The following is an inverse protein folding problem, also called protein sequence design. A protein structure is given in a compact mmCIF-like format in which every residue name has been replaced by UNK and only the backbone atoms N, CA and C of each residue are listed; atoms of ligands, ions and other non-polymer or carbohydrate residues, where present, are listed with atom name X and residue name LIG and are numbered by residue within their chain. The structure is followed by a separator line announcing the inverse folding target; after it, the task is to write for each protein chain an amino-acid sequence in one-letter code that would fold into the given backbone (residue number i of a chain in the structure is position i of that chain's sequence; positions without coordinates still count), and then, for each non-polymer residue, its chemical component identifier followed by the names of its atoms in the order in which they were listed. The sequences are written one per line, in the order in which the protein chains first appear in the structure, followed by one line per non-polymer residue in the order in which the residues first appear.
data_IF_466172793240
#
_entry.id   IF_466172793240
#
_cell.length_a   1.000
_cell.length_b   1.000
_cell.length_c   1.000
_cell.angle_alpha   90.00
_cell.angle_beta   90.00
_cell.angle_gamma   90.00
#
_symmetry.space_group_name_H-M   'P 1'
#
loop_
_entity.id
_entity.type
_entity.pdbx_description
1 polymer ?
#
# COMPACT_ATOMS: atom_id res chain seq x y z
N UNK A 1 -27.07 -24.82 -2.59
CA UNK A 1 -27.65 -23.96 -3.12
C UNK A 1 -28.08 -23.85 -3.88
N UNK A 2 -29.04 -23.00 -4.98
CA UNK A 2 -28.89 -23.39 -5.74
C UNK A 2 -28.54 -22.22 -7.16
N UNK A 3 -27.99 -23.25 -8.14
CA UNK A 3 -26.75 -22.66 -8.96
C UNK A 3 -27.52 -21.17 -9.66
N UNK A 4 -26.27 -20.38 -9.93
CA UNK A 4 -26.47 -19.82 -10.11
C UNK A 4 -26.21 -19.43 -12.06
N UNK A 5 -27.42 -19.23 -12.51
CA UNK A 5 -27.72 -19.52 -14.14
C UNK A 5 -27.50 -17.84 -14.82
N UNK A 6 -27.47 -17.80 -15.89
CA UNK A 6 -27.53 -16.61 -17.10
C UNK A 6 -29.04 -16.06 -16.69
N UNK A 7 -30.23 -16.78 -15.90
CA UNK A 7 -31.41 -16.31 -15.87
C UNK A 7 -31.59 -15.59 -14.22
N UNK A 8 -30.61 -16.13 -13.57
CA UNK A 8 -30.88 -15.85 -12.34
C UNK A 8 -31.01 -14.11 -12.04
N UNK A 9 -31.61 -13.85 -11.29
CA UNK A 9 -31.06 -12.08 -10.99
C UNK A 9 -30.13 -12.43 -9.50
N UNK A 10 -30.02 -10.61 -10.00
CA UNK A 10 -29.30 -10.44 -8.43
C UNK A 10 -29.73 -10.69 -7.23
N UNK A 11 -31.33 -10.31 -6.99
CA UNK A 11 -32.01 -10.66 -5.91
C UNK A 11 -32.13 -11.90 -5.22
N UNK A 12 -31.99 -12.98 -6.60
CA UNK A 12 -32.40 -14.29 -6.31
C UNK A 12 -30.63 -14.35 -6.14
N UNK A 13 -29.62 -14.18 -6.66
CA UNK A 13 -28.40 -14.46 -6.16
C UNK A 13 -27.72 -14.34 -4.84
N UNK A 14 -27.89 -13.14 -4.39
CA UNK A 14 -28.55 -12.86 -2.66
C UNK A 14 -28.73 -14.23 -1.94
N UNK A 15 -29.67 -14.84 -2.07
CA UNK A 15 -30.14 -15.94 -1.22
C UNK A 15 -28.93 -16.69 -0.72
N UNK A 16 -27.65 -16.73 -1.61
CA UNK A 16 -26.59 -17.48 -1.10
C UNK A 16 -25.76 -16.86 0.02
N UNK A 17 -25.84 -15.39 0.19
CA UNK A 17 -25.30 -14.93 1.48
C UNK A 17 -25.78 -15.17 2.61
N UNK A 18 -24.97 -15.10 3.83
CA UNK A 18 -25.45 -15.26 5.07
C UNK A 18 -26.42 -14.00 5.77
N UNK A 19 -27.19 -14.30 6.71
CA UNK A 19 -27.69 -13.09 6.70
C UNK A 19 -26.94 -11.71 7.73
N UNK A 20 -25.93 -12.03 8.07
CA UNK A 20 -24.56 -11.12 8.62
C UNK A 20 -23.86 -10.50 7.44
N UNK A 21 -23.98 -10.91 6.65
CA UNK A 21 -23.35 -10.62 5.18
C UNK A 21 -24.30 -9.71 4.88
N UNK A 22 -25.31 -9.99 4.71
CA UNK A 22 -26.23 -9.15 3.71
C UNK A 22 -27.06 -8.06 4.67
N UNK A 23 -26.10 -8.11 5.95
CA UNK A 23 -26.77 -7.50 7.72
C UNK A 23 -25.59 -5.91 6.72
N UNK A 24 -24.22 -6.38 6.66
CA UNK A 24 -23.22 -5.83 6.22
C UNK A 24 -23.22 -4.71 5.29
N UNK A 25 -23.75 -5.48 3.99
CA UNK A 25 -23.99 -5.30 2.68
C UNK A 25 -25.48 -3.53 3.24
N UNK A 26 -26.61 -4.58 3.30
CA UNK A 26 -27.17 -3.15 4.18
C UNK A 26 -26.83 -1.93 4.69
N UNK A 27 -25.78 -1.91 5.56
CA UNK A 27 -25.05 -0.92 6.18
C UNK A 27 -24.48 -0.22 5.09
N UNK A 28 -23.64 -1.13 4.18
CA UNK A 28 -22.97 -0.35 3.20
C UNK A 28 -23.82 0.52 2.19
N UNK A 29 -24.90 0.06 1.75
CA UNK A 29 -26.06 0.65 1.25
C UNK A 29 -26.56 1.65 1.72
N UNK A 30 -26.08 1.99 3.47
CA UNK A 30 -26.96 3.56 3.84
C UNK A 30 -28.36 2.83 4.52
N UNK A 31 -28.67 1.54 4.32
CA UNK A 31 -30.01 1.17 4.82
C UNK A 31 -30.02 0.82 5.95
N UNK A 32 -31.42 1.78 7.27
CA UNK A 32 -31.21 1.12 9.14
C UNK A 32 -32.12 0.63 9.12
N UNK A 33 -32.64 0.39 9.96
CA UNK A 33 -33.61 -0.17 11.01
C UNK A 33 -33.87 -2.20 10.31
N UNK A 34 -33.11 -2.50 9.72
CA UNK A 34 -33.15 -3.41 8.49
C UNK A 34 -32.92 -4.66 9.46
N UNK A 35 -31.64 -4.77 10.60
CA UNK A 35 -31.53 -5.93 11.63
C UNK A 35 -32.53 -6.55 12.35
N UNK A 36 -33.66 -6.42 12.41
CA UNK A 36 -34.81 -7.28 12.58
C UNK A 36 -35.71 -8.20 11.33
N UNK A 37 -35.50 -7.73 10.13
CA UNK A 37 -35.95 -8.56 9.18
C UNK A 37 -35.62 -10.21 9.04
N UNK A 38 -36.67 -10.03 8.79
CA UNK A 38 -36.15 -11.72 7.62
C UNK A 38 -34.88 -11.77 6.43
N UNK A 39 -34.50 -12.75 6.52
CA UNK A 39 -33.60 -12.78 5.58
C UNK A 39 -34.21 -12.64 4.22
N UNK A 40 -35.27 -12.85 3.85
CA UNK A 40 -36.16 -12.76 2.68
C UNK A 40 -36.13 -11.35 2.50
N UNK A 41 -36.83 -10.75 3.68
CA UNK A 41 -36.89 -9.51 3.80
C UNK A 41 -35.64 -8.46 3.09
N UNK A 42 -34.88 -8.63 4.20
CA UNK A 42 -33.90 -8.22 4.05
C UNK A 42 -32.69 -8.45 2.65
N UNK A 43 -33.23 -9.81 2.15
CA UNK A 43 -32.81 -10.03 0.37
C UNK A 43 -33.91 -8.38 -0.27
N UNK A 44 -35.08 -8.50 -0.37
CA UNK A 44 -35.47 -7.64 -0.92
C UNK A 44 -35.38 -6.24 -1.02
N UNK A 45 -34.94 -5.43 0.46
CA UNK A 45 -34.67 -4.33 0.76
C UNK A 45 -33.16 -3.98 0.07
N UNK A 46 -32.18 -4.73 0.19
CA UNK A 46 -30.44 -4.76 -0.61
C UNK A 46 -30.44 -5.20 -1.53
N UNK A 47 -31.67 -5.77 -2.67
CA UNK A 47 -31.79 -5.72 -3.76
C UNK A 47 -32.17 -4.60 -4.53
N UNK A 48 -33.24 -4.20 -3.77
CA UNK A 48 -34.25 -2.95 -4.24
C UNK A 48 -32.99 -1.61 -4.32
N UNK A 49 -32.31 -1.19 -3.20
CA UNK A 49 -31.50 -0.08 -2.77
C UNK A 49 -30.32 -0.52 -3.84
N UNK A 50 -29.66 -1.58 -4.18
CA UNK A 50 -28.61 -1.99 -4.62
C UNK A 50 -28.50 -1.03 -5.95
N UNK A 51 -30.17 -1.91 -6.80
CA UNK A 51 -31.00 -1.43 -7.77
C UNK A 51 -31.85 0.20 -8.02
N UNK A 52 -31.24 0.79 -6.92
CA UNK A 52 -31.92 2.13 -6.96
C UNK A 52 -31.46 3.08 -8.05
N UNK A 53 -31.52 3.61 -9.57
CA UNK A 53 -30.60 4.34 -10.15
C UNK A 53 -29.45 5.51 -9.94
N UNK A 54 -29.70 6.22 -8.54
CA UNK A 54 -28.44 6.72 -8.05
C UNK A 54 -27.72 5.77 -7.41
N UNK A 55 -27.99 4.85 -6.75
CA UNK A 55 -26.65 4.33 -6.26
C UNK A 55 -25.78 3.13 -7.03
N UNK A 56 -26.50 3.07 -8.15
CA UNK A 56 -26.32 2.08 -9.06
C UNK A 56 -25.08 2.96 -10.35
N UNK A 57 -25.52 4.39 -10.29
CA UNK A 57 -24.98 5.16 -10.81
C UNK A 57 -23.62 5.75 -10.52
N UNK A 58 -23.59 5.55 -9.20
CA UNK A 58 -21.98 5.82 -8.31
C UNK A 58 -21.21 4.59 -8.34
N UNK A 59 -22.23 3.11 -8.24
CA UNK A 59 -21.60 2.30 -8.02
C UNK A 59 -20.34 1.69 -9.87
N UNK A 60 -21.30 2.48 -10.54
CA UNK A 60 -21.21 2.17 -11.93
C UNK A 60 -19.69 3.27 -12.84
N UNK A 61 -19.80 4.24 -11.60
CA UNK A 61 -19.04 5.37 -12.19
C UNK A 61 -17.51 5.22 -12.25
N UNK A 62 -16.89 3.92 -11.07
CA UNK A 62 -16.15 4.08 -11.08
C UNK A 62 -15.39 2.59 -11.42
N UNK A 63 -16.04 2.32 -12.48
CA UNK A 63 -15.32 1.65 -13.81
C UNK A 63 -14.46 2.18 -14.44
N UNK A 64 -13.54 1.61 -15.32
CA UNK A 64 -13.18 2.16 -16.18
C UNK A 64 -13.70 2.07 -17.43
N UNK A 65 -13.28 2.26 -18.54
CA UNK A 65 -13.62 2.00 -20.12
C UNK A 65 -13.68 0.85 -20.51
N UNK A 66 -12.75 0.08 -20.13
CA UNK A 66 -12.04 -1.56 -20.19
C UNK A 66 -12.91 -2.22 -19.61
N UNK A 67 -13.33 -2.06 -18.27
CA UNK A 67 -14.45 -3.11 -17.48
C UNK A 67 -15.95 -2.39 -18.01
N UNK A 68 -15.91 -1.06 -18.30
CA UNK A 68 -17.40 -0.72 -18.77
C UNK A 68 -17.65 -1.64 -20.26
N UNK A 69 -16.37 -1.61 -20.80
CA UNK A 69 -16.44 -2.79 -21.99
C UNK A 69 -16.95 -3.88 -22.28
N UNK A 70 -16.37 -4.80 -21.04
CA UNK A 70 -16.70 -5.65 -20.64
C UNK A 70 -17.96 -6.06 -20.38
N UNK A 71 -18.03 -5.35 -19.44
CA UNK A 71 -20.10 -5.22 -18.92
C UNK A 71 -20.94 -4.74 -19.81
N UNK A 72 -21.06 -3.96 -21.06
CA UNK A 72 -21.81 -3.82 -22.00
C UNK A 72 -21.87 -4.94 -23.19
N UNK A 73 -20.69 -5.84 -23.12
CA UNK A 73 -20.64 -7.11 -24.52
C UNK A 73 -21.42 -7.87 -23.11
N UNK A 74 -21.42 -8.41 -22.33
CA UNK A 74 -21.93 -9.05 -21.25
C UNK A 74 -23.53 -8.43 -21.05
N UNK A 75 -23.80 -7.60 -21.31
CA UNK A 75 -25.54 -7.50 -21.44
C UNK A 75 -26.11 -8.04 -23.05
N UNK A 76 -25.14 -8.08 -23.54
CA UNK A 76 -25.55 -8.72 -25.40
C UNK A 76 -25.59 -10.09 -25.10
N UNK A 77 -25.71 -11.14 -24.12
CA UNK A 77 -25.30 -12.23 -24.05
C UNK A 77 -23.51 -12.56 -23.49
N UNK A 78 -23.35 -13.66 -23.67
CA UNK A 78 -22.13 -14.14 -22.37
C UNK A 78 -20.75 -13.34 -22.83
N UNK A 79 -20.15 -13.14 -21.72
CA UNK A 79 -18.74 -12.61 -22.53
C UNK A 79 -17.76 -13.68 -21.90
N UNK A 80 -16.96 -14.07 -22.90
CA UNK A 80 -15.68 -15.03 -22.36
C UNK A 80 -14.84 -14.63 -21.76
N UNK A 81 -14.46 -14.80 -21.31
CA UNK A 81 -12.74 -14.06 -20.31
C UNK A 81 -11.39 -15.15 -20.49
N UNK A 82 -10.28 -14.15 -20.78
CA UNK A 82 -9.09 -14.97 -20.73
C UNK A 82 -8.47 -14.76 -19.71
N UNK A 83 -7.24 -15.10 -19.29
CA UNK A 83 -6.25 -14.48 -18.07
C UNK A 83 -6.29 -12.70 -18.24
N UNK A 84 -5.82 -12.30 -19.42
CA UNK A 84 -5.80 -11.08 -19.43
C UNK A 84 -7.00 -10.47 -18.63
N UNK A 85 -8.09 -10.76 -19.09
CA UNK A 85 -9.69 -10.14 -18.81
C UNK A 85 -9.73 -10.33 -17.66
N UNK A 86 -9.65 -11.27 -16.81
CA UNK A 86 -9.74 -11.86 -15.48
C UNK A 86 -10.14 -11.19 -14.47
N UNK A 87 -9.17 -10.65 -14.42
CA UNK A 87 -9.80 -9.76 -12.88
C UNK A 87 -10.16 -8.45 -12.91
N UNK A 88 -10.48 -7.73 -14.29
CA UNK A 88 -11.34 -7.13 -14.63
C UNK A 88 -13.35 -7.84 -14.06
N UNK A 89 -13.32 -9.26 -15.10
CA UNK A 89 -13.95 -9.64 -14.95
C UNK A 89 -14.31 -9.81 -12.93
N UNK A 90 -13.95 -10.63 -12.54
CA UNK A 90 -13.74 -10.50 -10.84
C UNK A 90 -14.01 -8.80 -10.48
N UNK A 91 -13.35 -8.23 -10.36
CA UNK A 91 -13.62 -6.69 -9.85
C UNK A 91 -15.08 -6.57 -9.83
N UNK A 92 -15.67 -6.48 -11.79
CA UNK A 92 -17.31 -6.31 -11.76
C UNK A 92 -18.11 -7.11 -11.27
N UNK A 93 -18.07 -8.61 -11.10
CA UNK A 93 -18.26 -9.49 -10.30
C UNK A 93 -18.41 -9.38 -8.79
N UNK A 94 -17.20 -8.83 -8.02
CA UNK A 94 -17.29 -8.39 -6.83
C UNK A 94 -18.00 -6.63 -6.58
N UNK A 95 -18.84 -6.01 -7.82
CA UNK A 95 -19.31 -4.92 -7.01
C UNK A 95 -20.78 -5.51 -7.71
N UNK A 96 -21.15 -7.22 -7.40
CA UNK A 96 -22.27 -7.48 -7.72
C UNK A 96 -23.26 -7.12 -8.82
N UNK A 97 -22.33 -6.97 -10.14
CA UNK A 97 -23.39 -6.66 -11.73
C UNK A 97 -23.26 -7.75 -12.01
N UNK A 98 -22.50 -8.83 -11.95
CA UNK A 98 -22.76 -10.28 -12.92
C UNK A 98 -22.65 -11.35 -11.81
N UNK A 99 -22.43 -11.93 -12.71
CA UNK A 99 -21.46 -13.60 -12.61
C UNK A 99 -20.61 -13.95 -12.91
N UNK A 100 -19.57 -14.92 -12.87
CA UNK A 100 -18.03 -15.18 -13.65
C UNK A 100 -18.09 -16.73 -13.16
N UNK A 101 -17.99 -17.48 -13.96
CA UNK A 101 -17.71 -19.42 -13.63
C UNK A 101 -17.05 -19.83 -15.08
N UNK A 102 -15.98 -20.01 -14.78
CA UNK A 102 -15.84 -21.04 -16.27
C UNK A 102 -15.12 -20.38 -17.27
N UNK A 103 -14.41 -19.16 -17.22
CA UNK A 103 -13.95 -18.36 -18.09
C UNK A 103 -15.59 -17.92 -18.84
N UNK A 104 -16.76 -18.04 -18.37
CA UNK A 104 -17.85 -16.98 -18.94
C UNK A 104 -17.80 -15.68 -17.63
N UNK A 105 -18.70 -14.77 -17.82
CA UNK A 105 -19.20 -13.57 -17.50
C UNK A 105 -20.29 -13.00 -18.31
N UNK A 106 -22.00 -12.91 -17.21
CA UNK A 106 -22.46 -12.50 -17.44
C UNK A 106 -23.83 -11.45 -16.31
N UNK A 107 -24.27 -10.44 -17.09
CA UNK A 107 -25.04 -9.49 -15.98
C UNK A 107 -26.11 -10.19 -15.40
N UNK A 108 -26.61 -10.03 -14.59
CA UNK A 108 -27.70 -10.11 -13.53
C UNK A 108 -28.96 -9.35 -14.37
N UNK A 109 -29.76 -10.18 -14.66
CA UNK A 109 -31.64 -9.66 -15.56
C UNK A 109 -31.85 -8.55 -15.24
N UNK A 110 -31.59 -7.99 -13.85
CA UNK A 110 -32.59 -7.02 -12.98
C UNK A 110 -31.49 -6.04 -12.97
N UNK A 111 -30.45 -6.04 -13.05
CA UNK A 111 -29.17 -5.19 -13.25
C UNK A 111 -29.17 -4.46 -14.88
N UNK A 112 -29.20 -5.28 -15.84
CA UNK A 112 -28.92 -4.85 -16.48
C UNK A 112 -30.94 -3.95 -17.07
N UNK A 113 -31.71 -4.55 -16.47
CA UNK A 113 -32.97 -3.24 -16.63
C UNK A 113 -32.72 -2.66 -15.49
N UNK A 114 -31.61 -2.33 -14.56
CA UNK A 114 -31.42 -1.28 -13.86
C UNK A 114 -30.70 0.09 -14.68
N UNK A 115 -29.84 -0.24 -15.39
CA UNK A 115 -28.54 -0.19 -16.19
C UNK A 115 -29.06 0.60 -17.44
N UNK A 116 -30.35 0.43 -17.62
CA UNK A 116 -31.05 1.62 -18.69
C UNK A 116 -31.77 2.81 -18.58
N UNK A 117 -31.91 2.74 -17.01
CA UNK A 117 -32.39 4.05 -16.71
C UNK A 117 -31.65 4.98 -16.38
N UNK A 118 -30.04 4.21 -15.72
CA UNK A 118 -28.43 5.15 -15.40
C UNK A 118 -27.99 5.22 -16.90
N UNK A 119 -27.91 5.00 -18.04
CA UNK A 119 -26.87 5.13 -19.17
C UNK A 119 -27.56 6.07 -19.44
N UNK A 120 -26.15 7.03 -20.30
CA UNK A 120 -26.27 8.09 -20.39
C UNK A 120 -25.71 9.04 -20.70
N UNK A 121 -25.74 10.44 -21.35
CA UNK A 121 -24.48 11.54 -21.93
C UNK A 121 -23.84 11.82 -20.19
N UNK A 122 -24.88 11.74 -19.09
CA UNK A 122 -24.23 12.43 -17.80
C UNK A 122 -23.80 11.36 -17.27
N UNK A 123 -24.22 10.00 -17.22
CA UNK A 123 -23.00 8.91 -16.48
C UNK A 123 -22.15 8.63 -17.66
N UNK A 124 -21.92 9.00 -18.58
CA UNK A 124 -20.40 9.05 -19.46
C UNK A 124 -19.47 10.03 -19.03
N UNK A 125 -20.22 11.46 -18.88
CA UNK A 125 -19.25 12.61 -18.41
C UNK A 125 -18.58 12.79 -16.84
N UNK A 126 -19.19 12.06 -15.88
CA UNK A 126 -19.76 12.05 -14.57
C UNK A 126 -18.29 10.24 -14.45
N UNK A 127 -18.49 9.68 -15.17
CA UNK A 127 -17.80 8.21 -14.90
C UNK A 127 -16.47 8.23 -15.12
N UNK A 128 -16.14 9.62 -16.56
CA UNK A 128 -14.74 9.75 -16.72
C UNK A 128 -13.90 10.33 -15.87
N UNK A 129 -14.48 11.08 -15.29
CA UNK A 129 -14.06 11.89 -13.79
C UNK A 129 -14.04 11.08 -12.49
N UNK A 130 -14.69 10.09 -12.57
CA UNK A 130 -14.92 8.84 -11.06
C UNK A 130 -13.78 8.21 -11.12
N UNK A 131 -13.92 7.57 -12.36
CA UNK A 131 -13.30 6.21 -12.61
C UNK A 131 -11.66 6.82 -12.33
N UNK A 132 -11.25 8.26 -13.21
CA UNK A 132 -9.93 8.79 -12.71
C UNK A 132 -9.52 9.17 -11.12
N UNK A 133 -10.43 9.75 -10.59
CA UNK A 133 -10.25 9.69 -9.11
C UNK A 133 -10.51 8.28 -8.30
N UNK A 134 -10.95 7.38 -8.72
CA UNK A 134 -10.98 6.04 -8.02
C UNK A 134 -9.62 5.57 -8.65
N UNK A 135 -8.78 5.61 -9.74
CA UNK A 135 -7.48 4.93 -9.93
C UNK A 135 -6.45 5.82 -8.48
N UNK A 136 -6.75 7.01 -8.38
CA UNK A 136 -6.35 7.63 -7.86
C UNK A 136 -6.26 7.34 -6.39
N UNK A 137 -7.59 7.07 -5.92
CA UNK A 137 -7.51 6.64 -4.34
C UNK A 137 -6.53 5.40 -4.16
N UNK A 138 -6.72 4.31 -5.31
CA UNK A 138 -6.31 3.49 -5.26
C UNK A 138 -4.66 3.19 -5.23
N UNK A 139 -4.00 4.14 -5.92
CA UNK A 139 -2.35 4.96 -6.01
C UNK A 139 -1.81 5.18 -4.31
N UNK A 140 -2.64 6.41 -4.12
CA UNK A 140 -2.84 6.30 -2.75
C UNK A 140 -3.16 5.75 -1.69
N UNK A 141 -3.86 4.75 -1.48
CA UNK A 141 -3.83 3.69 -0.50
C UNK A 141 -2.78 3.00 -0.62
N UNK A 142 -2.16 2.42 -1.68
CA UNK A 142 -0.96 1.82 -2.03
C UNK A 142 0.58 2.61 -1.85
N UNK A 143 0.39 3.38 -2.00
CA UNK A 143 1.83 4.20 -1.63
C UNK A 143 2.02 5.42 -0.75
N UNK A 144 0.65 5.72 -0.17
CA UNK A 144 1.24 6.39 0.97
C UNK A 144 0.13 6.00 2.53
N UNK A 145 -1.03 5.16 2.10
CA UNK A 145 -1.88 5.32 3.17
C UNK A 145 -2.24 6.27 3.63
N UNK A 146 -1.65 6.85 4.71
CA UNK A 146 -2.39 9.06 4.78
C UNK A 146 -1.69 9.71 3.87
N UNK A 147 -3.09 10.38 3.14
CA UNK A 147 -2.65 10.89 2.37
C UNK A 147 -3.12 12.63 2.26
N UNK A 148 -2.76 13.69 2.76
CA UNK A 148 -3.49 14.69 2.47
C UNK A 148 -4.07 15.47 1.74
N UNK A 149 -4.91 16.07 1.54
CA UNK A 149 -5.82 16.47 0.72
C UNK A 149 -5.19 17.03 -0.53
N UNK A 150 -4.35 18.05 -0.09
CA UNK A 150 -3.67 18.58 -1.73
C UNK A 150 -2.56 17.08 -2.16
N UNK A 151 -1.49 16.64 -1.34
CA UNK A 151 -1.20 15.68 -2.43
C UNK A 151 -2.29 14.35 -2.72
N UNK A 152 -3.41 14.68 -2.48
CA UNK A 152 -4.26 13.78 -3.22
C UNK A 152 -4.76 14.57 -4.88
N UNK A 153 -5.10 16.05 -4.50
CA UNK A 153 -5.29 17.04 -5.68
C UNK A 153 -3.99 16.55 -6.59
N UNK A 154 -3.06 16.89 -6.05
CA UNK A 154 -1.84 16.52 -7.27
C UNK A 154 -1.46 15.24 -7.81
N UNK A 155 -2.11 13.99 -7.08
CA UNK A 155 -2.32 12.94 -7.96
C UNK A 155 -3.21 12.90 -8.59
N UNK A 156 -4.36 13.46 -8.19
CA UNK A 156 -5.78 13.95 -9.47
C UNK A 156 -5.44 14.59 -10.54
N UNK A 157 -4.65 15.69 -10.17
CA UNK A 157 -4.23 16.89 -11.59
C UNK A 157 -3.04 16.53 -12.19
N UNK A 158 -2.38 15.34 -11.86
CA UNK A 158 -1.35 15.14 -12.53
C UNK A 158 -1.56 14.45 -14.37
N UNK A 159 -2.70 14.24 -14.41
CA UNK A 159 -3.61 13.67 -15.75
C UNK A 159 -3.96 15.33 -16.41
N UNK A 160 -3.33 15.44 -17.35
CA UNK A 160 -3.42 16.97 -18.45
C UNK A 160 -5.20 16.70 -18.74
N UNK A 161 -5.87 17.97 -18.63
CA UNK A 161 -6.61 18.37 -19.00
C UNK A 161 -7.97 17.78 -17.76
N UNK A 162 -7.36 17.38 -16.35
CA UNK A 162 -7.59 17.40 -15.52
C UNK A 162 -7.97 18.63 -14.32
N UNK A 163 -8.90 19.51 -13.96
CA UNK A 163 -8.59 20.38 -12.70
C UNK A 163 -9.10 20.66 -12.04
N UNK A 164 -9.44 19.13 -10.54
CA UNK A 164 -9.93 19.22 -9.21
C UNK A 164 -9.71 19.68 -8.13
N UNK A 165 -10.73 20.23 -7.59
CA UNK A 165 -10.58 21.05 -6.33
C UNK A 165 -11.20 20.21 -5.34
N UNK A 166 -10.50 20.45 -3.77
CA UNK A 166 -10.87 20.11 -2.72
C UNK A 166 -12.17 19.53 -2.63
N UNK A 167 -13.05 20.16 -2.65
CA UNK A 167 -14.56 20.19 -2.74
C UNK A 167 -15.05 19.22 -3.58
N UNK A 168 -14.46 19.40 -5.21
CA UNK A 168 -15.39 18.64 -5.92
C UNK A 168 -14.51 17.01 -6.02
N UNK A 169 -13.67 16.88 -5.14
CA UNK A 169 -12.86 15.68 -4.86
C UNK A 169 -13.52 14.89 -3.69
N UNK A 170 -13.89 15.83 -2.66
CA UNK A 170 -14.72 15.36 -1.69
C UNK A 170 -16.04 14.92 -1.84
N UNK A 171 -16.55 15.74 -2.16
CA UNK A 171 -17.76 14.58 -3.20
C UNK A 171 -18.35 13.85 -3.74
N UNK A 172 -17.13 14.09 -4.77
CA UNK A 172 -17.09 12.59 -5.77
C UNK A 172 -16.18 11.66 -4.20
N UNK A 173 -15.66 11.76 -3.75
CA UNK A 173 -15.02 10.42 -2.50
C UNK A 173 -16.66 9.98 -1.84
N UNK A 174 -17.26 10.72 -1.23
CA UNK A 174 -18.45 10.44 -0.48
C UNK A 174 -19.73 9.54 -1.51
N UNK A 175 -19.52 9.73 -2.86
CA UNK A 175 -20.41 9.14 -3.62
C UNK A 175 -19.93 7.49 -4.27
N UNK A 176 -18.33 7.09 -3.81
CA UNK A 176 -17.82 5.64 -4.37
C UNK A 176 -18.26 5.28 -3.38
N UNK A 177 -18.87 3.60 -4.00
CA UNK A 177 -19.21 2.32 -3.12
C UNK A 177 -18.47 1.95 -2.07
N UNK A 178 -19.25 2.26 -0.39
CA UNK A 178 -18.55 1.96 0.67
C UNK A 178 -17.86 0.66 0.30
N UNK A 179 -19.01 -0.36 0.35
CA UNK A 179 -18.33 -1.65 0.23
C UNK A 179 -17.29 -1.94 -0.31
N UNK A 180 -16.05 -1.07 -1.85
CA UNK A 180 -15.13 -1.27 -2.33
C UNK A 180 -13.96 -0.57 -1.72
N UNK A 181 -13.85 0.32 -0.69
CA UNK A 181 -13.22 1.17 -0.10
C UNK A 181 -12.31 0.21 0.97
N UNK A 182 -10.80 0.41 0.96
CA UNK A 182 -10.35 -0.04 1.96
C UNK A 182 -9.57 1.72 2.64
N UNK A 183 -10.34 2.63 2.15
CA UNK A 183 -9.95 3.56 2.57
C UNK A 183 -11.42 4.59 3.31
N UNK A 184 -10.73 6.07 4.02
CA UNK A 184 -11.73 6.78 4.28
C UNK A 184 -11.57 8.20 4.58
N UNK A 185 -12.25 8.81 4.44
CA UNK A 185 -12.04 10.68 4.50
C UNK A 185 -11.95 11.01 5.83
N UNK A 186 -10.73 11.50 6.53
CA UNK A 186 -10.88 11.80 8.01
C UNK A 186 -10.27 13.42 7.91
N UNK A 187 -11.71 13.99 8.74
CA UNK A 187 -12.06 15.60 8.93
C UNK A 187 -11.92 16.47 7.46
N UNK A 188 -12.23 15.83 6.27
CA UNK A 188 -12.03 16.10 4.74
C UNK A 188 -10.83 16.86 4.19
N UNK A 189 -9.54 16.20 5.32
CA UNK A 189 -8.86 16.71 4.85
C UNK A 189 -7.41 15.45 4.67
N UNK A 190 -7.71 14.16 5.08
CA UNK A 190 -6.68 12.90 5.14
C UNK A 190 -7.65 11.94 4.33
N UNK A 191 -7.51 11.11 3.19
CA UNK A 191 -7.35 10.32 2.79
C UNK A 191 -6.93 9.03 3.38
N UNK A 192 -7.39 8.11 4.36
CA UNK A 192 -6.60 7.12 4.88
C UNK A 192 -7.27 5.57 4.96
N UNK A 193 -5.87 5.15 4.58
CA UNK A 193 -6.47 3.38 4.67
C UNK A 193 -6.83 3.03 5.73
N UNK A 194 -8.30 2.18 5.38
CA UNK A 194 -8.95 1.48 6.97
C UNK A 194 -7.82 0.46 7.60
N UNK A 195 -6.94 -0.02 7.25
CA UNK A 195 -5.96 -1.40 7.59
C UNK A 195 -5.05 -0.43 8.41
N UNK A 196 -4.43 0.42 8.25
CA UNK A 196 -3.56 1.53 9.06
C UNK A 196 -4.72 2.81 10.04
N UNK A 197 -5.56 2.73 9.35
CA UNK A 197 -6.21 3.68 10.79
C UNK A 197 -6.71 2.95 11.93
N UNK A 198 -7.51 1.53 11.85
CA UNK A 198 -8.39 1.05 12.62
C UNK A 198 -6.93 0.53 13.65
N UNK A 199 -5.66 0.12 13.18
CA UNK A 199 -4.55 -0.81 13.87
C UNK A 199 -3.58 0.21 14.34
N UNK A 200 -3.90 0.93 15.46
CA UNK A 200 -2.80 2.44 15.54
C UNK A 200 -1.58 2.08 15.75
N UNK A 201 -0.95 0.56 16.27
CA UNK A 201 0.47 0.23 16.16
C UNK A 201 0.96 -0.08 14.58
N UNK A 202 -0.03 -0.30 14.18
CA UNK A 202 0.81 -0.50 12.77
C UNK A 202 1.01 0.62 11.97
N UNK A 203 -0.13 1.63 12.25
CA UNK A 203 -0.31 2.84 11.82
C UNK A 203 0.81 4.26 12.17
N UNK A 204 0.79 3.75 13.52
CA UNK A 204 2.36 4.49 14.29
C UNK A 204 3.46 4.02 13.45
N UNK A 205 4.05 2.49 13.72
CA UNK A 205 5.34 2.11 12.56
C UNK A 205 5.35 2.68 11.69
N UNK A 206 4.06 2.95 10.71
CA UNK A 206 4.43 3.33 9.37
C UNK A 206 4.57 5.05 9.28
N UNK A 207 3.75 5.60 10.27
CA UNK A 207 4.69 6.49 9.61
C UNK A 207 5.56 7.35 10.74
N UNK A 208 6.22 6.79 11.89
CA UNK A 208 7.92 6.58 12.13
C UNK A 208 8.82 6.14 10.80
N UNK A 209 8.34 5.41 9.98
CA UNK A 209 9.31 4.61 8.78
C UNK A 209 9.35 5.96 7.58
N UNK A 210 8.04 6.44 7.85
CA UNK A 210 7.64 7.59 7.03
C UNK A 210 7.78 9.17 6.71
N UNK A 211 7.98 9.12 8.22
CA UNK A 211 8.74 10.68 9.30
C UNK A 211 8.49 11.75 8.09
N UNK A 212 9.40 12.42 7.44
CA UNK A 212 9.67 13.76 7.04
C UNK A 212 9.64 13.65 5.60
N UNK A 213 9.87 12.00 4.73
CA UNK A 213 9.90 12.09 3.59
C UNK A 213 9.12 13.11 2.71
N UNK A 214 8.99 13.53 1.44
CA UNK A 214 8.14 14.24 0.75
C UNK A 214 7.55 13.17 -0.08
N UNK A 215 6.45 13.53 -0.42
CA UNK A 215 5.53 12.67 -1.25
C UNK A 215 5.96 12.31 -2.91
N UNK A 216 6.13 11.62 -3.56
CA UNK A 216 6.26 11.00 -4.44
C UNK A 216 5.24 10.91 -5.48
N UNK A 217 4.92 12.41 -6.30
CA UNK A 217 3.82 12.47 -7.00
C UNK A 217 3.56 11.94 -8.29
N UNK A 218 3.04 10.76 -8.83
CA UNK A 218 3.14 9.77 -10.09
C UNK A 218 2.85 11.37 -11.66
N UNK A 219 3.42 10.20 -12.57
CA UNK A 219 2.77 10.55 -13.92
C UNK A 219 0.77 9.91 -13.80
N UNK A 220 0.38 10.26 -14.91
CA UNK A 220 -0.47 9.39 -15.17
C UNK A 220 -0.99 8.14 -15.95
N UNK A 221 0.79 8.22 -16.69
CA UNK A 221 1.07 6.62 -16.53
C UNK A 221 0.73 5.88 -15.74
N UNK A 222 1.65 6.20 -14.50
CA UNK A 222 2.18 4.84 -13.15
C UNK A 222 0.80 4.74 -12.55
N UNK A 223 -0.33 5.86 -12.58
CA UNK A 223 -1.52 5.50 -11.94
C UNK A 223 -2.12 4.85 -12.57
N UNK A 224 -2.04 4.62 -14.14
CA UNK A 224 -2.88 3.80 -14.92
C UNK A 224 -2.68 2.31 -14.67
N UNK A 225 -0.92 2.09 -14.75
CA UNK A 225 -0.66 1.40 -15.10
C UNK A 225 0.02 0.62 -13.42
N UNK A 226 -0.57 1.08 -12.54
CA UNK A 226 -0.26 0.04 -11.29
C UNK A 226 -1.75 0.01 -11.46
N UNK A 227 -2.73 0.57 -11.37
CA UNK A 227 -3.75 0.07 -11.32
C UNK A 227 -4.51 -1.02 -12.39
N UNK A 228 -4.11 -1.19 -13.58
CA UNK A 228 -4.12 -2.27 -14.56
C UNK A 228 -3.31 -3.44 -14.39
N UNK A 229 -2.42 -3.09 -13.51
CA UNK A 229 -1.16 -4.40 -13.69
C UNK A 229 -0.52 -4.77 -12.10
N UNK A 230 -1.15 -4.28 -11.35
CA UNK A 230 -0.74 -3.93 -9.66
C UNK A 230 0.67 -3.63 -9.75
N UNK A 231 1.27 -3.36 -10.21
CA UNK A 231 3.06 -3.30 -10.20
C UNK A 231 3.09 -2.39 -11.35
N UNK A 232 4.34 -1.28 -11.29
CA UNK A 232 5.13 -0.76 -12.68
C UNK A 232 5.77 -1.54 -13.00
N UNK A 233 5.84 -2.59 -13.97
CA UNK A 233 6.71 -3.72 -14.45
C UNK A 233 7.10 -2.60 -15.65
N UNK A 234 6.65 -1.98 -16.41
CA UNK A 234 7.22 -1.53 -17.52
C UNK A 234 8.49 -0.20 -17.12
N UNK A 235 8.48 -0.05 -15.78
CA UNK A 235 10.00 0.39 -15.56
C UNK A 235 11.31 -0.24 -16.19
N UNK A 236 12.31 0.44 -16.54
CA UNK A 236 13.74 -0.16 -17.30
C UNK A 236 14.07 -1.58 -16.09
N UNK A 237 14.13 -1.18 -14.78
CA UNK A 237 14.76 -2.66 -14.24
C UNK A 237 14.17 -3.64 -14.07
N UNK A 238 13.06 -3.47 -13.99
CA UNK A 238 11.73 -4.72 -14.68
C UNK A 238 11.79 -4.98 -15.58
N UNK A 239 12.02 -4.70 -16.58
CA UNK A 239 12.32 -4.97 -18.03
C UNK A 239 13.58 -5.55 -18.30
N UNK A 240 14.72 -5.32 -17.82
CA UNK A 240 16.09 -5.85 -17.51
C UNK A 240 16.02 -7.11 -16.52
N UNK A 241 15.14 -6.86 -15.67
CA UNK A 241 14.64 -8.34 -14.68
C UNK A 241 14.07 -9.58 -16.00
N UNK A 242 13.01 -9.01 -16.63
CA UNK A 242 12.11 -9.83 -17.21
C UNK A 242 13.30 -10.22 -18.77
N UNK A 243 13.89 -9.72 -18.85
CA UNK A 243 14.88 -10.07 -19.86
C UNK A 243 15.56 -10.76 -19.51
N UNK A 244 16.07 -11.19 -18.30
CA UNK A 244 16.81 -11.79 -17.99
C UNK A 244 16.12 -13.36 -17.47
N UNK A 245 14.95 -13.09 -17.21
CA UNK A 245 14.21 -14.64 -16.56
C UNK A 245 13.70 -14.93 -17.63
N UNK A 246 13.84 -14.39 -19.25
CA UNK A 246 13.01 -15.79 -20.50
C UNK A 246 14.17 -16.27 -20.97
N UNK A 247 15.22 -16.12 -20.57
CA UNK A 247 16.15 -16.35 -21.02
C UNK A 247 17.21 -17.42 -20.32
N UNK A 248 17.14 -17.02 -18.53
CA UNK A 248 17.61 -17.51 -17.65
C UNK A 248 17.30 -19.58 -17.98
N UNK A 249 18.46 -20.33 -17.35
CA UNK A 249 18.65 -21.65 -17.90
C UNK A 249 17.07 -22.45 -16.52
N UNK A 250 16.62 -21.45 -15.48
CA UNK A 250 16.05 -21.75 -14.42
C UNK A 250 14.42 -21.68 -14.76
N UNK A 251 13.78 -21.24 -16.08
CA UNK A 251 12.88 -20.84 -16.66
C UNK A 251 11.73 -21.88 -16.47
N UNK A 252 11.99 -23.32 -16.54
CA UNK A 252 10.56 -24.69 -16.52
C UNK A 252 9.93 -24.29 -15.31
N UNK A 253 8.45 -23.77 -15.60
CA UNK A 253 7.48 -23.61 -15.14
C UNK A 253 6.88 -22.24 -14.67
N UNK A 254 7.95 -21.63 -14.43
CA UNK A 254 7.66 -19.90 -13.79
C UNK A 254 6.87 -18.97 -14.88
N UNK A 255 5.80 -18.70 -14.03
CA UNK A 255 5.23 -17.63 -14.88
C UNK A 255 6.19 -15.83 -14.96
N UNK A 256 6.97 -15.93 -15.27
CA UNK A 256 7.25 -14.89 -15.59
C UNK A 256 7.04 -13.19 -14.95
N UNK A 257 5.96 -12.97 -15.51
CA UNK A 257 4.68 -11.88 -15.42
C UNK A 257 4.05 -11.92 -14.46
N UNK A 258 3.70 -13.27 -13.56
CA UNK A 258 3.40 -13.04 -12.29
C UNK A 258 4.28 -13.78 -11.17
N UNK A 259 4.85 -13.40 -11.51
CA UNK A 259 6.47 -13.41 -10.59
C UNK A 259 6.84 -11.92 -10.14
N UNK A 260 7.28 -11.35 -11.58
CA UNK A 260 7.83 -10.25 -11.35
C UNK A 260 6.75 -9.03 -10.71
N UNK A 261 5.21 -9.36 -11.09
CA UNK A 261 4.32 -8.63 -10.01
C UNK A 261 4.27 -9.19 -8.67
N UNK A 262 4.47 -10.08 -8.39
CA UNK A 262 4.73 -10.71 -6.60
C UNK A 262 5.95 -10.05 -6.50
N UNK A 263 6.82 -10.10 -7.03
CA UNK A 263 8.14 -9.37 -6.53
C UNK A 263 8.36 -7.43 -6.04
N UNK A 264 7.45 -7.40 -7.39
CA UNK A 264 7.28 -5.76 -7.09
C UNK A 264 6.25 -5.88 -5.44
N UNK A 265 5.02 -6.38 -5.38
CA UNK A 265 4.17 -6.11 -4.14
C UNK A 265 4.97 -6.08 -3.60
N UNK A 266 5.96 -7.36 -3.41
CA UNK A 266 6.52 -7.69 -2.19
C UNK A 266 7.53 -6.47 -1.48
N UNK A 267 8.59 -6.11 -2.47
CA UNK A 267 9.32 -4.94 -2.56
C UNK A 267 8.60 -3.58 -2.06
N UNK A 268 7.19 -3.34 -2.88
CA UNK A 268 6.45 -2.18 -2.24
C UNK A 268 5.83 -1.80 -0.62
N UNK A 269 5.28 -3.20 -0.76
CA UNK A 269 5.03 -2.90 0.82
C UNK A 269 5.98 -3.96 2.24
N UNK A 270 7.01 -4.39 1.52
CA UNK A 270 7.99 -4.40 3.08
C UNK A 270 9.36 -4.02 2.97
N UNK A 271 9.51 -3.74 4.33
CA UNK A 271 10.48 -2.60 4.74
C UNK A 271 11.93 -3.76 4.26
N UNK A 272 11.87 -4.87 4.40
CA UNK A 272 13.11 -5.55 4.34
C UNK A 272 13.37 -6.14 2.65
N UNK A 273 14.23 -5.60 2.11
CA UNK A 273 14.69 -5.97 0.27
C UNK A 273 14.91 -7.34 0.61
N UNK A 274 16.10 -8.12 1.59
CA UNK A 274 16.43 -9.30 1.79
C UNK A 274 14.91 -10.49 1.86
N UNK A 275 14.10 -10.30 2.66
CA UNK A 275 12.82 -11.39 3.14
C UNK A 275 12.25 -11.52 1.22
N UNK A 276 12.18 -10.12 0.20
CA UNK A 276 11.55 -10.25 -1.05
C UNK A 276 12.80 -10.89 -1.90
N UNK A 277 14.00 -10.45 -1.80
CA UNK A 277 14.96 -11.32 -2.88
C UNK A 277 15.07 -12.91 -2.41
N UNK A 278 14.92 -13.15 -0.81
CA UNK A 278 15.34 -14.45 -0.42
C UNK A 278 13.71 -15.07 -1.21
N UNK A 279 12.34 -14.92 -1.08
CA UNK A 279 11.55 -15.18 -1.47
C UNK A 279 11.59 -15.78 -3.03
N UNK A 280 11.61 -14.10 -3.88
CA UNK A 280 12.49 -14.80 -4.90
C UNK A 280 13.24 -15.99 -5.59
N UNK A 281 14.48 -16.06 -4.82
CA UNK A 281 15.24 -16.93 -4.87
C UNK A 281 14.71 -18.49 -4.90
N UNK A 282 14.15 -18.51 -3.99
CA UNK A 282 12.93 -19.74 -3.59
C UNK A 282 12.12 -20.64 -4.12
N UNK A 283 11.96 -19.51 -5.75
CA UNK A 283 11.05 -19.84 -6.48
C UNK A 283 11.80 -20.66 -7.87
N UNK A 284 13.05 -20.86 -7.64
CA UNK A 284 13.95 -21.61 -8.57
C UNK A 284 14.48 -23.16 -8.04
N UNK A 285 14.31 -24.11 -8.31
CA UNK A 285 14.41 -25.34 -7.89
C UNK A 285 16.45 -25.54 -8.08
N UNK A 286 16.82 -24.55 -9.22
CA UNK A 286 18.06 -24.27 -9.04
C UNK A 286 18.78 -23.00 -10.13
N UNK A 287 19.58 -22.49 -9.92
CA UNK A 287 20.11 -20.91 -10.98
C UNK A 287 21.86 -21.17 -10.35
N UNK A 288 22.10 -21.34 -11.92
CA UNK A 288 23.86 -21.67 -11.99
C UNK A 288 24.42 -20.80 -11.29
N UNK A 289 25.84 -20.60 -11.10
CA UNK A 289 26.33 -19.55 -10.31
C UNK A 289 26.61 -18.33 -11.02
N UNK A 290 27.20 -18.29 -12.79
CA UNK A 290 27.12 -17.37 -13.18
C UNK A 290 25.51 -15.83 -13.19
N UNK A 291 24.59 -17.00 -13.45
CA UNK A 291 23.11 -16.34 -13.27
C UNK A 291 22.80 -16.33 -12.52
N UNK A 292 23.10 -16.50 -10.91
CA UNK A 292 22.98 -16.45 -9.77
C UNK A 292 23.94 -14.76 -9.66
N UNK A 293 24.94 -14.55 -9.65
CA UNK A 293 25.72 -13.34 -9.64
C UNK A 293 24.66 -12.34 -10.33
N UNK A 294 24.62 -12.60 -11.63
CA UNK A 294 23.89 -11.91 -12.60
C UNK A 294 21.88 -11.30 -12.04
N UNK A 295 21.54 -12.07 -11.79
CA UNK A 295 19.98 -12.02 -11.02
C UNK A 295 20.17 -11.45 -9.82
N UNK A 296 20.93 -11.49 -9.07
CA UNK A 296 20.99 -10.29 -7.52
C UNK A 296 21.32 -9.11 -8.18
N UNK A 297 22.33 -8.75 -8.96
CA UNK A 297 22.58 -7.09 -9.85
C UNK A 297 21.08 -6.92 -9.99
N UNK A 298 20.55 -7.85 -10.79
CA UNK A 298 19.26 -7.01 -11.17
C UNK A 298 17.78 -6.91 -10.14
N UNK A 299 18.05 -7.90 -9.40
CA UNK A 299 16.99 -8.18 -8.14
C UNK A 299 17.22 -6.48 -7.24
N UNK A 300 18.23 -6.45 -7.44
CA UNK A 300 19.10 -5.60 -6.07
C UNK A 300 18.50 -3.83 -7.25
N UNK A 301 18.57 -3.65 -8.29
CA UNK A 301 18.35 -2.62 -9.18
C UNK A 301 16.88 -3.05 -9.35
N UNK A 302 16.09 -3.93 -9.11
CA UNK A 302 14.28 -3.81 -9.32
C UNK A 302 14.31 -3.10 -7.74
N UNK A 303 14.37 -3.67 -6.85
CA UNK A 303 14.70 -2.73 -5.53
C UNK A 303 14.88 -1.25 -5.04
N UNK A 304 15.99 -1.11 -5.64
CA UNK A 304 16.40 0.37 -5.66
C UNK A 304 15.39 1.17 -6.38
N UNK A 305 14.74 0.60 -7.35
CA UNK A 305 13.88 1.28 -8.20
C UNK A 305 12.63 1.17 -8.15
N UNK A 306 12.01 0.34 -6.98
CA UNK A 306 10.57 0.42 -6.67
C UNK A 306 10.04 1.01 -5.79
N UNK A 307 8.64 1.36 -6.08
CA UNK A 307 8.47 2.95 -5.28
C UNK A 307 7.82 2.00 -3.90
N UNK A 308 8.05 2.30 -2.40
CA UNK A 308 7.85 1.46 -1.35
C UNK A 308 6.98 2.76 -0.74
N UNK A 309 5.80 2.30 0.21
CA UNK A 309 4.87 2.70 1.13
C UNK A 309 5.16 3.15 2.58
N UNK A 310 6.53 2.65 2.91
CA UNK A 310 7.41 3.26 3.67
C UNK A 310 7.87 4.54 3.09
N UNK A 311 7.92 4.93 2.13
CA UNK A 311 9.05 5.84 1.48
C UNK A 311 7.89 6.81 0.84
N UNK A 312 6.66 6.93 1.05
CA UNK A 312 5.87 8.03 0.88
C UNK A 312 5.87 7.85 -1.15
N UNK A 313 6.25 6.58 -1.77
CA UNK A 313 6.06 6.37 -3.00
C UNK A 313 7.67 6.89 -3.57
N UNK A 314 7.78 7.23 -2.79
CA UNK A 314 9.47 7.26 -3.27
C UNK A 314 10.30 5.76 -3.39
N UNK A 315 11.27 5.69 -4.65
CA UNK A 315 12.28 4.76 -4.67
C UNK A 315 13.69 5.18 -3.71
N UNK A 316 14.04 4.12 -3.12
CA UNK A 316 15.50 3.95 -2.59
C UNK A 316 16.00 5.02 -3.25
N UNK A 317 16.72 4.96 -4.44
CA UNK A 317 17.80 5.52 -5.00
C UNK A 317 17.21 7.01 -5.33
N UNK A 318 15.59 7.36 -5.33
CA UNK A 318 15.45 9.06 -5.24
C UNK A 318 15.66 9.59 -3.95
N UNK A 319 15.51 8.60 -2.85
CA UNK A 319 15.91 8.72 -1.42
C UNK A 319 17.47 9.79 -0.91
N UNK A 320 18.26 8.28 -1.65
CA UNK A 320 19.79 8.51 -1.60
C UNK A 320 19.90 9.99 -2.26
N UNK A 321 19.80 10.28 -3.50
CA UNK A 321 20.27 10.96 -4.47
C UNK A 321 19.55 12.67 -3.45
N UNK A 322 18.49 12.26 -3.16
CA UNK A 322 17.91 13.68 -2.33
C UNK A 322 18.96 13.56 -1.11
N UNK A 323 19.41 12.96 -0.49
CA UNK A 323 20.36 12.69 0.83
C UNK A 323 21.36 13.14 0.15
N UNK A 324 21.69 14.77 -0.45
CA UNK A 324 22.76 15.08 0.00
C UNK A 324 23.59 15.12 1.23
N UNK A 325 24.19 14.51 1.60
CA UNK A 325 25.40 14.59 2.85
C UNK A 325 26.22 15.76 2.52
N UNK A 326 25.51 16.64 2.92
CA UNK A 326 26.20 18.29 3.05
C UNK A 326 27.27 17.63 3.87
N UNK A 327 28.51 17.66 3.73
CA UNK A 327 29.78 17.17 4.47
C UNK A 327 30.14 15.75 4.78
N UNK A 328 31.04 15.04 4.80
CA UNK A 328 31.38 14.05 5.46
C UNK A 328 30.18 13.30 7.01
N UNK A 329 29.86 12.48 7.22
CA UNK A 329 28.86 11.95 7.86
C UNK A 329 30.06 11.90 9.01
N UNK A 330 29.66 13.05 10.49
CA UNK A 330 30.75 12.36 11.54
C UNK A 330 30.05 11.57 12.09
N UNK A 331 30.65 10.45 12.64
CA UNK A 331 30.64 8.97 13.17
C UNK A 331 30.67 9.35 14.62
N UNK A 332 29.74 8.78 15.33
CA UNK A 332 29.41 8.64 16.61
C UNK A 332 28.81 7.46 17.48
N UNK A 333 29.57 7.85 18.86
CA UNK A 333 29.11 6.51 19.90
C UNK A 333 27.76 6.77 19.85
N UNK A 334 26.70 5.11 20.13
CA UNK A 334 25.54 5.04 20.23
C UNK A 334 25.48 4.06 22.14
N UNK A 335 27.16 3.98 22.94
CA UNK A 335 27.35 3.29 23.77
C UNK A 335 29.03 3.20 24.24
N UNK A 336 29.11 3.38 25.31
CA UNK A 336 30.25 2.97 25.82
C UNK A 336 31.33 2.46 24.78
N UNK A 337 30.56 0.95 24.98
CA UNK A 337 31.43 -0.27 24.05
C UNK A 337 32.05 0.48 22.65
N UNK A 338 30.74 0.66 22.04
CA UNK A 338 31.05 1.60 20.89
C UNK A 338 31.96 2.37 20.48
N UNK A 339 31.62 3.47 21.69
CA UNK A 339 33.26 4.55 21.79
C UNK A 339 34.42 4.05 21.97
N UNK A 340 34.67 2.71 22.37
CA UNK A 340 35.96 2.37 23.02
C UNK A 340 36.63 1.72 21.24
N UNK A 341 35.85 1.11 21.23
CA UNK A 341 35.99 0.76 18.81
C UNK A 341 36.23 1.59 18.90
N UNK A 342 35.29 2.75 18.07
CA UNK A 342 35.59 3.88 17.56
C UNK A 342 36.88 4.29 18.24
N UNK A 343 37.55 4.97 19.01
CA UNK A 343 38.30 5.21 19.86
C UNK A 343 39.80 4.84 18.85
N UNK A 344 39.92 3.37 19.02
CA UNK A 344 40.74 2.20 18.36
C UNK A 344 40.96 2.38 16.99
N UNK A 345 39.84 2.48 16.67
CA UNK A 345 39.60 2.58 14.70
C UNK A 345 39.83 3.54 14.39
N UNK A 346 40.17 5.05 15.10
CA UNK A 346 40.15 6.35 14.91
C UNK A 346 40.95 6.69 13.62
N UNK A 347 42.36 6.41 13.87
CA UNK A 347 43.10 6.58 12.46
C UNK A 347 43.32 6.59 11.33
N UNK A 348 42.44 5.06 11.43
CA UNK A 348 41.70 4.34 9.93
C UNK A 348 40.60 4.91 9.18
N UNK A 349 39.39 5.40 10.21
CA UNK A 349 38.22 5.93 10.03
C UNK A 349 38.51 7.72 9.36
N UNK A 350 39.44 8.57 9.90
CA UNK A 350 39.92 9.61 9.49
C UNK A 350 40.78 9.09 8.51
N UNK A 351 41.48 8.41 8.33
CA UNK A 351 41.90 7.64 6.77
C UNK A 351 41.29 7.85 5.68
N UNK A 352 39.78 7.20 5.85
CA UNK A 352 38.94 7.05 5.02
C UNK A 352 38.15 8.24 4.83
N UNK A 353 38.37 9.28 5.73
CA UNK A 353 38.33 11.24 4.97
C UNK A 353 36.66 10.87 6.05
N UNK A 354 36.22 10.82 7.03
CA UNK A 354 35.47 10.37 7.74
C UNK A 354 35.71 10.87 9.29
N UNK A 355 34.88 12.30 9.57
CA UNK A 355 34.97 12.50 10.64
C UNK A 355 34.70 12.00 11.83
N UNK A 356 35.20 12.41 13.27
CA UNK A 356 34.72 11.80 14.75
C UNK A 356 34.41 12.28 15.61
N UNK A 357 33.39 12.26 15.91
CA UNK A 357 33.03 13.07 16.98
C UNK A 357 32.08 11.63 18.08
N UNK A 358 32.82 10.77 18.37
CA UNK A 358 32.67 10.26 19.66
C UNK A 358 31.94 10.60 20.94
N UNK A 359 31.80 11.81 21.46
CA UNK A 359 31.04 12.28 22.38
C UNK A 359 29.79 13.39 22.45
N UNK A 360 29.88 13.24 21.21
CA UNK A 360 28.30 14.07 20.34
C UNK A 360 26.86 13.47 21.25
N UNK A 361 26.96 12.33 20.90
CA UNK A 361 25.86 12.08 22.42
C UNK A 361 25.88 11.28 23.36
N UNK A 362 27.29 11.97 23.85
CA UNK A 362 27.42 11.36 25.31
C UNK A 362 26.81 12.40 26.46
N UNK A 363 26.11 12.07 27.60
CA UNK A 363 26.15 12.94 28.68
C UNK A 363 26.66 12.83 29.68
N UNK A 364 27.29 13.48 30.53
CA UNK A 364 27.74 13.61 31.89
C UNK A 364 27.25 13.92 32.87
N UNK A 365 26.96 12.57 33.54
CA UNK A 365 26.69 12.11 35.23
C UNK A 365 27.17 12.50 36.16
N UNK A 366 26.92 13.05 37.58
CA UNK A 366 27.39 12.86 38.26
C UNK A 366 27.56 11.69 38.92
N UNK A 367 28.68 10.64 39.04
CA UNK A 367 28.87 9.51 40.03
C UNK A 367 28.95 9.50 41.58
N UNK A 368 28.28 9.05 42.03
CA UNK A 368 28.73 9.06 43.46
C UNK A 368 29.72 8.00 44.05
N UNK A 369 30.85 8.01 43.77
CA UNK A 369 31.66 6.76 44.27
C UNK A 369 31.74 6.47 45.91
N UNK A 370 32.14 4.90 46.77
CA UNK A 370 32.13 4.85 47.90
C UNK A 370 33.55 4.11 48.05
N UNK A 371 34.26 3.97 47.48
CA UNK A 371 35.51 3.37 46.61
C UNK A 371 36.46 2.86 48.12
N UNK A 372 36.28 2.89 49.09
CA UNK A 372 36.15 2.58 50.70
C UNK A 372 35.52 2.35 51.84
N UNK A 373 33.96 2.14 50.68
CA UNK A 373 33.06 1.68 51.76
C UNK A 373 32.37 2.61 52.29
N UNK A 374 31.04 2.37 53.03
CA UNK A 374 30.56 3.01 53.66
C UNK A 374 30.66 4.17 54.67
N UNK A 375 32.04 3.66 55.40
CA UNK A 375 32.90 4.56 56.14
C UNK A 375 34.02 5.23 55.36
N UNK A 376 34.22 5.17 54.07
CA UNK A 376 35.20 6.12 53.86
C UNK A 376 34.39 7.40 53.31
N UNK A 377 35.07 8.01 52.66
CA UNK A 377 34.64 9.71 52.08
C UNK A 377 33.88 9.55 50.97
N UNK A 378 33.00 10.53 50.78
CA UNK A 378 32.14 10.33 49.46
C UNK A 378 33.19 11.06 48.90
N UNK A 379 33.20 10.39 47.38
CA UNK A 379 33.65 11.03 46.03
C UNK A 379 32.97 10.51 44.87
N UNK A 380 32.86 12.28 44.35
CA UNK A 380 31.83 12.65 43.67
C UNK A 380 32.88 12.31 41.91
N UNK A 381 32.79 11.62 41.73
CA UNK A 381 33.57 12.09 39.79
C UNK A 381 32.32 12.23 38.64
N UNK A 382 32.90 12.89 37.73
CA UNK A 382 32.02 12.43 36.45
C UNK A 382 31.94 11.05 35.66
N UNK A 383 31.16 10.93 35.30
CA UNK A 383 30.80 9.61 34.21
C UNK A 383 30.32 9.78 32.70
N UNK A 384 31.27 9.35 31.60
CA UNK A 384 30.51 9.99 30.23
C UNK A 384 28.99 8.50 30.11
N UNK A 385 28.08 8.63 30.22
CA UNK A 385 26.56 7.73 29.53
C UNK A 385 26.32 7.87 28.35
N UNK A 386 26.02 7.20 27.48
CA UNK A 386 25.22 7.10 26.23
C UNK A 386 24.03 6.65 26.20
N UNK A 387 23.92 6.99 24.71
CA UNK A 387 22.04 6.42 24.74
C UNK A 387 21.81 5.15 25.12
N UNK A 388 22.25 3.90 24.37
CA UNK A 388 21.93 2.92 24.64
C UNK A 388 22.70 2.14 25.47
N UNK A 389 23.73 2.90 26.74
CA UNK A 389 24.12 2.17 28.13
C UNK A 389 23.12 1.84 28.84
N UNK A 390 23.40 0.97 29.74
CA UNK A 390 22.20 0.65 31.01
C UNK A 390 22.18 2.17 32.02
N UNK A 391 21.22 2.40 32.69
CA UNK A 391 20.47 3.27 32.81
C UNK A 391 21.11 3.77 34.44
N UNK A 392 21.77 4.36 34.73
CA UNK A 392 22.74 4.47 36.01
C UNK A 392 21.89 4.98 37.09
N UNK A 393 20.49 4.79 36.78
CA UNK A 393 19.56 4.58 38.06
C UNK A 393 19.12 3.43 38.43
N UNK A 394 19.54 2.36 38.18
CA UNK A 394 19.37 0.70 38.79
C UNK A 394 17.75 0.49 37.59
N UNK A 395 17.57 1.20 36.74
CA UNK A 395 16.13 0.53 36.13
C UNK A 395 16.31 -0.84 35.44
N UNK A 396 17.45 -1.26 34.67
CA UNK A 396 17.43 -2.35 33.72
C UNK A 396 17.11 -1.59 32.81
N UNK A 397 16.80 -0.35 32.42
CA UNK A 397 16.53 0.30 30.94
C UNK A 397 18.09 0.74 29.86
N UNK A 398 17.89 0.80 29.21
CA UNK A 398 18.95 1.89 27.92
C UNK A 398 18.49 3.38 28.47
N UNK A 399 19.75 4.15 28.92
CA UNK A 399 19.25 5.30 29.29
C UNK A 399 18.43 6.40 28.50
N UNK A 400 18.64 6.33 27.10
CA UNK A 400 17.85 6.86 26.24
C UNK A 400 16.11 6.25 26.21
N UNK A 401 16.00 5.36 27.43
CA UNK A 401 14.83 5.65 27.35
C UNK A 401 14.25 4.91 28.48
N UNK A 402 15.13 6.14 29.89
CA UNK A 402 14.54 6.19 31.34
C UNK A 402 15.38 7.65 31.49
N UNK A 403 16.03 7.71 32.00
CA UNK A 403 16.87 9.21 32.92
C UNK A 403 17.60 9.83 31.65
N UNK A 404 17.53 9.54 30.56
CA UNK A 404 18.05 10.29 29.36
C UNK A 404 16.95 10.46 28.71
N UNK A 405 15.81 10.37 28.76
CA UNK A 405 14.66 10.09 28.10
C UNK A 405 14.54 11.62 27.69
N UNK A 406 14.73 12.12 26.37
CA UNK A 406 14.06 14.15 26.52
C UNK A 406 12.96 13.65 25.68
#
# INVERSE_FOLDING_TARGET
MKEITRNTTFQEALERFQKDDLLTFAYQLGLSGVSKLRKAELIEQVAAQMLEPEELFYRMAILDNQSLAIFEKALKGTYHYDKKTMDRVYSIKEMHLGWASNGEFWVFPDVAKAWEKVKGEEFSRYQKRASWVWKCVDWCEKMYAFTPMDVFLEVINCKKGIRMKADEAIEMFYHFPIDRFWSGMMDDEFLVNRVYATDEERGEALLEQQADKEFYIPSSQEVEEHYDELALLSTPAYQKLKKFMENCSCKDKIDTEGLLLDLWVKISWLDDGQDAIQWFLQQFDSVREDELQEVMGLLMEAYNNTRMLANRGNTPIELAKKSTFQGMPTITAGSAQAAALLREAAPDIEKMGFDLDIDANADTIPVIGMPNGMNGGIVRTEKKVYPNDPCPCGSGKKYKKCCGRK
#
